data_IF_827284218722
#
_entry.id   IF_827284218722
#
_cell.length_a   1.000
_cell.length_b   1.000
_cell.length_c   1.000
_cell.angle_alpha   90.00
_cell.angle_beta   90.00
_cell.angle_gamma   90.00
#
_symmetry.space_group_name_H-M   'P 1'
#
loop_
_entity.id
_entity.type
_entity.pdbx_description
1 polymer ?
#
# COMPACT_ATOMS: atom_id res chain seq x y z
N UNK A 1 4.81 5.31 10.11
CA UNK A 1 4.69 5.99 10.93
C UNK A 1 3.32 6.78 11.06
N UNK A 2 2.17 6.79 9.89
CA UNK A 2 0.87 7.36 10.25
C UNK A 2 0.14 6.78 10.98
N UNK A 3 0.67 5.62 11.37
CA UNK A 3 -0.77 4.60 12.14
C UNK A 3 -0.84 5.14 13.59
N UNK A 4 0.96 5.28 14.06
CA UNK A 4 1.26 6.02 15.22
C UNK A 4 1.00 7.43 15.70
N UNK A 5 1.16 8.01 14.22
CA UNK A 5 0.18 9.61 14.80
C UNK A 5 -1.25 9.67 14.89
N UNK A 6 -1.99 8.85 14.58
CA UNK A 6 -3.05 8.78 14.24
C UNK A 6 -3.73 7.53 15.52
N UNK A 7 -3.12 7.38 16.38
CA UNK A 7 -3.54 6.46 17.34
C UNK A 7 -3.84 5.14 16.64
N UNK A 8 -3.68 4.97 15.52
CA UNK A 8 -4.19 3.56 14.81
C UNK A 8 -3.51 2.40 14.94
N UNK A 9 -3.73 0.70 15.56
CA UNK A 9 -3.42 0.09 15.64
C UNK A 9 -2.75 -0.33 14.40
N UNK A 10 -1.57 -1.17 14.09
CA UNK A 10 -1.05 -0.85 12.62
C UNK A 10 -1.66 -2.22 12.46
N UNK A 11 -2.58 -2.34 11.35
CA UNK A 11 -3.37 -3.85 10.40
C UNK A 11 -2.27 -4.42 10.48
N UNK A 12 -1.41 -4.16 9.38
CA UNK A 12 -0.33 -4.60 8.63
C UNK A 12 0.95 -5.78 10.23
N UNK A 13 1.09 -5.01 10.68
CA UNK A 13 2.04 -4.81 11.73
C UNK A 13 3.60 -4.36 11.62
N UNK A 14 3.99 -4.37 10.03
CA UNK A 14 4.87 -4.24 9.16
C UNK A 14 5.09 -2.68 9.12
N UNK A 15 6.67 -1.90 9.81
CA UNK A 15 6.71 -0.53 9.73
C UNK A 15 6.88 -0.04 8.52
N UNK A 16 7.31 -0.70 7.54
CA UNK A 16 6.99 -0.55 6.32
C UNK A 16 7.36 -1.21 5.37
N UNK A 17 7.75 -1.04 3.93
CA UNK A 17 6.99 -1.96 3.00
C UNK A 17 8.41 -1.38 1.96
N UNK A 18 9.82 -1.52 2.34
CA UNK A 18 11.45 -1.27 1.65
C UNK A 18 11.39 -2.41 0.95
N UNK A 19 12.30 -2.24 0.01
CA UNK A 19 13.06 -3.46 -1.13
C UNK A 19 13.89 -4.69 0.24
N UNK A 20 14.45 -4.17 1.47
CA UNK A 20 15.11 -4.89 2.52
C UNK A 20 13.96 -5.31 3.29
N UNK A 21 12.93 -5.47 3.44
CA UNK A 21 12.37 -5.73 4.99
C UNK A 21 10.90 -6.50 3.77
N UNK A 22 10.72 -6.45 2.68
CA UNK A 22 10.45 -7.51 1.67
C UNK A 22 11.29 -8.84 1.49
N UNK A 23 12.59 -8.46 1.13
CA UNK A 23 13.59 -9.40 1.08
C UNK A 23 13.22 -10.22 2.61
N UNK A 24 13.65 -9.77 3.53
CA UNK A 24 13.56 -10.06 4.95
C UNK A 24 12.59 -11.10 5.26
N UNK A 25 11.52 -10.47 5.34
CA UNK A 25 10.25 -10.75 5.65
C UNK A 25 9.54 -12.04 4.36
N UNK A 26 10.03 -11.75 3.45
CA UNK A 26 9.34 -12.49 2.54
C UNK A 26 7.83 -11.49 2.06
N UNK A 27 7.98 -11.69 0.59
CA UNK A 27 6.59 -10.85 -0.24
C UNK A 27 5.42 -11.77 0.33
N UNK A 28 5.05 -12.59 0.38
CA UNK A 28 3.79 -13.31 0.40
C UNK A 28 3.23 -13.69 1.75
N UNK A 29 4.77 -13.46 2.80
CA UNK A 29 3.96 -13.46 4.12
C UNK A 29 3.25 -12.29 4.50
N UNK A 30 3.64 -11.06 3.42
CA UNK A 30 3.75 -9.76 4.26
C UNK A 30 2.04 -9.72 3.15
N UNK A 31 2.28 -9.97 2.48
CA UNK A 31 0.62 -9.81 1.56
C UNK A 31 -0.70 -10.80 2.12
N UNK A 32 -0.15 -12.08 3.17
CA UNK A 32 -0.68 -12.80 3.24
C UNK A 32 -1.60 -12.14 5.19
N UNK A 33 -0.82 -11.46 5.39
CA UNK A 33 -0.54 -10.33 6.72
C UNK A 33 -1.87 -9.11 6.33
N UNK A 34 -1.62 -8.82 5.11
CA UNK A 34 -2.43 -7.53 4.64
C UNK A 34 -3.68 -8.20 4.35
N UNK A 35 -3.70 -8.66 3.34
CA UNK A 35 -4.94 -9.44 3.08
C UNK A 35 -6.12 -10.11 4.50
N UNK A 36 -5.68 -10.94 5.42
CA UNK A 36 -6.15 -10.96 6.89
C UNK A 36 -6.58 -9.78 7.98
N UNK A 37 -5.53 -8.87 7.59
CA UNK A 37 -6.04 -7.46 8.73
C UNK A 37 -6.67 -6.38 7.71
N UNK A 38 -6.94 -6.56 6.54
CA UNK A 38 -8.13 -5.88 5.37
C UNK A 38 -8.23 -4.47 5.82
N UNK A 39 -7.25 -3.41 5.60
CA UNK A 39 -7.01 -2.29 5.64
C UNK A 39 -7.95 -1.54 4.77
N UNK A 40 -8.84 -0.75 5.75
CA UNK A 40 -9.95 0.39 5.14
C UNK A 40 -9.17 0.98 3.83
N UNK A 41 -7.95 1.33 4.41
CA UNK A 41 -7.11 2.73 3.76
C UNK A 41 -5.76 2.02 3.37
N UNK A 42 -5.16 2.34 2.34
CA UNK A 42 -4.37 2.30 2.01
C UNK A 42 -3.72 3.71 1.40
N UNK A 43 -2.07 3.65 2.13
CA UNK A 43 -0.83 4.82 1.21
C UNK A 43 -0.40 4.75 0.84
N UNK A 44 -0.23 4.45 -0.37
CA UNK A 44 1.01 4.37 -1.17
C UNK A 44 1.76 5.65 -1.56
N UNK A 45 2.75 6.00 -0.48
CA UNK A 45 3.42 7.14 -0.34
C UNK A 45 5.40 6.86 -1.19
N UNK A 46 5.19 8.03 -1.90
CA UNK A 46 6.44 8.17 -2.63
C UNK A 46 7.70 8.65 -2.08
N UNK A 47 7.98 6.97 -2.50
CA UNK A 47 9.89 7.21 -1.54
C UNK A 47 10.52 6.17 -2.83
N UNK A 48 11.78 6.91 -3.14
CA UNK A 48 12.77 6.27 -4.10
C UNK A 48 13.75 5.70 -3.36
N UNK A 49 13.57 4.73 -3.88
CA UNK A 49 14.55 3.59 -3.19
C UNK A 49 15.77 2.78 -3.69
N UNK A 50 16.51 3.33 -4.35
CA UNK A 50 17.40 3.33 -5.64
C UNK A 50 19.01 2.90 -4.66
N UNK A 51 18.98 3.63 -3.41
CA UNK A 51 19.90 3.04 -2.39
C UNK A 51 20.29 2.09 -2.05
N UNK A 52 19.16 0.92 -2.37
CA UNK A 52 18.74 -0.10 -1.75
C UNK A 52 18.71 -1.38 -2.66
N UNK A 53 19.42 -0.13 -4.00
CA UNK A 53 19.02 -1.66 -5.32
C UNK A 53 17.77 -1.61 -6.56
N UNK A 54 16.68 -1.37 -5.71
CA UNK A 54 15.45 -1.19 -6.41
C UNK A 54 15.04 0.35 -6.30
N UNK A 55 14.50 0.49 -7.42
CA UNK A 55 13.66 2.44 -7.34
C UNK A 55 12.61 2.24 -6.36
N UNK A 56 11.33 1.37 -7.24
CA UNK A 56 9.87 1.85 -6.95
C UNK A 56 8.98 0.57 -6.60
N UNK A 57 8.35 0.72 -5.64
CA UNK A 57 7.62 -0.53 -5.03
C UNK A 57 6.07 -0.61 -6.24
N UNK A 58 6.15 -1.69 -6.49
CA UNK A 58 5.30 -2.12 -7.64
C UNK A 58 5.88 -2.28 -8.89
N UNK A 59 6.87 -1.84 -9.24
CA UNK A 59 7.84 -1.93 -10.50
C UNK A 59 8.97 -2.67 -10.31
N UNK A 60 9.79 -2.37 -9.54
CA UNK A 60 11.26 -3.33 -9.23
C UNK A 60 11.05 -4.19 -8.27
N UNK A 61 10.35 -4.27 -7.19
CA UNK A 61 9.76 -5.27 -6.20
C UNK A 61 8.23 -4.63 -5.60
N UNK A 62 8.00 -5.54 -4.72
CA UNK A 62 6.30 -6.01 -4.32
C UNK A 62 5.39 -5.97 -5.07
N UNK A 63 5.61 -6.26 -6.34
CA UNK A 63 4.80 -6.98 -7.02
C UNK A 63 3.47 -7.25 -6.81
N UNK A 64 3.49 -8.57 -6.32
CA UNK A 64 2.02 -9.38 -5.53
C UNK A 64 1.15 -8.62 -4.91
N UNK A 65 2.16 -7.53 -3.79
CA UNK A 65 1.28 -6.95 -2.72
C UNK A 65 0.67 -5.66 -4.05
N UNK A 66 1.28 -5.25 -4.86
CA UNK A 66 0.93 -3.70 -5.81
C UNK A 66 -0.34 -4.08 -6.34
N UNK A 67 -0.06 -5.41 -7.02
CA UNK A 67 -1.04 -6.18 -7.41
C UNK A 67 -2.23 -6.22 -7.06
N UNK A 68 -2.17 -6.79 -6.12
CA UNK A 68 -3.66 -7.08 -5.23
C UNK A 68 -3.70 -5.79 -4.52
N UNK A 69 -3.37 -4.52 -4.05
CA UNK A 69 -4.06 -3.54 -4.23
C UNK A 69 -4.49 -3.15 -5.00
N UNK A 70 -3.45 -2.94 -6.25
CA UNK A 70 -4.56 -2.37 -7.05
C UNK A 70 -6.00 -3.35 -7.54
N UNK A 71 -6.51 -4.32 -7.74
CA UNK A 71 -7.45 -5.47 -7.76
C UNK A 71 -8.29 -4.42 -6.32
N UNK A 72 -8.25 -4.60 -4.96
CA UNK A 72 -8.71 -4.83 -3.37
C UNK A 72 -9.25 -3.31 -3.54
N UNK A 73 -8.47 -1.96 -4.32
CA UNK A 73 -8.65 -0.65 -3.37
C UNK A 73 -8.90 -0.05 -5.23
N UNK A 74 -9.69 1.20 -4.39
CA UNK A 74 -9.93 2.08 -5.06
C UNK A 74 -9.30 3.58 -5.22
N UNK A 75 -8.47 3.98 -5.62
CA UNK A 75 -7.84 5.64 -5.52
C UNK A 75 -9.15 6.27 -5.12
N UNK A 76 -9.09 6.90 -3.92
CA UNK A 76 -9.95 8.22 -3.43
C UNK A 76 -9.16 9.34 -3.43
N UNK A 77 -7.68 9.65 -2.93
CA UNK A 77 -7.58 10.71 -2.94
C UNK A 77 -5.65 10.87 -3.54
N UNK A 78 -5.14 11.85 -4.37
CA UNK A 78 -4.35 12.27 -4.59
C UNK A 78 -3.30 13.23 -3.83
N UNK A 79 -2.30 13.31 -3.76
CA UNK A 79 -1.63 14.66 -2.82
C UNK A 79 0.22 14.56 -3.49
N UNK A 80 0.06 15.91 -4.06
CA UNK A 80 0.99 16.14 -5.11
C UNK A 80 0.98 15.30 -6.24
N UNK A 81 2.48 14.60 -6.86
CA UNK A 81 2.57 13.64 -7.88
C UNK A 81 1.62 12.34 -7.49
N UNK A 82 2.01 11.84 -9.02
CA UNK A 82 1.81 10.13 -8.70
C UNK A 82 2.68 9.71 -8.14
N UNK A 83 2.85 9.01 -7.45
CA UNK A 83 3.78 7.98 -6.38
C UNK A 83 4.73 7.06 -7.62
N UNK A 84 5.57 6.62 -7.48
CA UNK A 84 6.06 5.82 -8.14
C UNK A 84 6.61 6.20 -9.72
N UNK A 85 6.44 7.44 -10.12
CA UNK A 85 6.44 7.94 -11.16
C UNK A 85 7.83 8.96 -11.69
N UNK A 86 8.01 9.72 -11.18
CA UNK A 86 8.87 10.50 -11.34
C UNK A 86 10.06 10.78 -9.87
N UNK A 87 11.23 10.35 -9.96
CA UNK A 87 12.07 10.22 -8.57
C UNK A 87 11.93 11.28 -8.16
N UNK A 88 12.05 12.67 -8.08
CA UNK A 88 11.90 14.01 -7.42
C UNK A 88 10.41 14.55 -7.53
N UNK A 89 9.80 13.79 -7.54
CA UNK A 89 8.57 14.47 -7.13
C UNK A 89 7.78 13.71 -5.68
N UNK A 90 7.34 14.06 -4.75
CA UNK A 90 6.82 13.91 -4.06
C UNK A 90 5.21 13.59 -4.52
N UNK A 91 4.67 12.37 -4.16
CA UNK A 91 3.67 11.90 -4.10
C UNK A 91 2.70 11.14 -3.41
N UNK A 92 1.61 11.42 -2.98
CA UNK A 92 0.96 10.66 -2.15
C UNK A 92 -0.34 9.93 -2.91
N UNK A 93 -0.57 8.47 -2.91
CA UNK A 93 -2.18 8.19 -3.07
C UNK A 93 -2.43 7.57 -2.02
N UNK A 94 -3.73 7.74 -2.08
CA UNK A 94 -4.78 7.09 -1.27
C UNK A 94 -6.10 6.54 -1.39
N UNK A 95 -5.94 5.31 -1.12
CA UNK A 95 -6.94 3.87 -1.84
C UNK A 95 -7.83 3.66 -0.16
N UNK A 96 -8.96 3.58 -0.79
CA UNK A 96 -9.95 2.99 -0.22
C UNK A 96 -10.47 1.19 -0.41
N UNK A 97 -10.33 0.65 0.80
CA UNK A 97 -10.91 -0.72 -0.15
C UNK A 97 -12.37 -0.77 -0.85
N UNK A 98 -12.27 -1.57 -1.46
CA UNK A 98 -13.39 -1.91 -2.64
C UNK A 98 -14.39 -2.90 -1.39
N UNK A 99 -16.24 -1.86 -1.60
CA UNK A 99 -17.07 -2.78 -0.54
C UNK A 99 -17.13 -4.01 -1.53
N UNK A 100 -17.51 -5.34 -0.67
CA UNK A 100 -17.53 -6.79 -1.11
C UNK A 100 -18.67 -6.46 -2.00
N UNK A 101 -18.74 -7.21 -3.23
CA UNK A 101 -19.83 -7.36 -3.95
C UNK A 101 -21.02 -7.40 -3.59
N UNK A 102 -21.37 -7.75 -2.22
CA UNK A 102 -22.47 -8.71 -1.74
C UNK A 102 -23.31 -7.71 -0.63
N UNK A 103 -22.76 -6.31 -0.65
CA UNK A 103 -23.48 -5.22 0.54
C UNK A 103 -24.04 -4.22 -0.36
N UNK A 104 -24.41 -4.41 -1.56
CA UNK A 104 -25.00 -3.10 -2.37
C UNK A 104 -26.32 -3.52 -2.95
N UNK A 105 -27.45 -4.13 -1.97
CA UNK A 105 -28.84 -4.07 -1.95
C UNK A 105 -29.58 -4.47 -1.11
N UNK A 106 -29.59 -3.22 -0.43
CA UNK A 106 -31.08 -2.91 0.42
C UNK A 106 -30.99 -1.40 0.69
N UNK A 107 -31.48 -0.28 0.21
CA UNK A 107 -32.79 0.74 1.03
C UNK A 107 -33.97 0.55 0.25
N UNK A 108 -34.60 0.95 1.18
CA UNK A 108 -36.09 0.91 0.85
C UNK A 108 -36.73 1.65 0.06
#
# INVERSE_FOLDING_TARGET
MLNYLSKRENPSGFLNFLPSEVEMFGEEKMLQRLKSSSPRFILLVHTDSSDDGFRFFGQDYGFGIYSWIQSEYTPVRKIGAMPFREPEKFGILILKRNEPAGLSAHNP
#
